data_IF_279306167669
#
_entry.id   IF_279306167669
#
_cell.length_a   1.000
_cell.length_b   1.000
_cell.length_c   1.000
_cell.angle_alpha   90.00
_cell.angle_beta   90.00
_cell.angle_gamma   90.00
#
_symmetry.space_group_name_H-M   'P 1'
#
loop_
_entity.id
_entity.type
_entity.pdbx_description
1 polymer ?
#
# COMPACT_ATOMS: atom_id res chain seq x y z
N UNK A 1 -9.92 3.42 4.01
CA UNK A 1 -8.51 3.43 3.33
C UNK A 1 -7.57 5.02 3.61
N UNK A 2 -8.09 6.41 3.46
CA UNK A 2 -7.52 7.42 3.75
C UNK A 2 -6.95 7.26 5.60
N UNK A 3 -7.39 6.85 6.37
CA UNK A 3 -6.91 6.92 7.87
C UNK A 3 -6.02 5.55 7.82
N UNK A 4 -5.91 4.54 7.03
CA UNK A 4 -4.94 3.29 6.66
C UNK A 4 -3.53 3.90 5.89
N UNK A 5 -4.07 5.17 5.20
CA UNK A 5 -3.20 5.59 4.43
C UNK A 5 -1.89 7.04 4.85
N UNK A 6 -2.90 7.32 5.66
CA UNK A 6 -2.28 8.14 6.99
C UNK A 6 -1.34 7.53 8.29
N UNK A 7 -1.93 6.59 8.08
CA UNK A 7 -1.21 5.43 9.02
C UNK A 7 0.01 5.24 8.51
N UNK A 8 0.27 4.82 7.43
CA UNK A 8 1.21 4.18 6.20
C UNK A 8 1.27 2.53 6.39
N UNK A 9 -0.02 2.33 6.11
CA UNK A 9 -0.62 1.35 6.48
C UNK A 9 -0.95 0.05 4.42
N UNK A 10 -0.56 1.16 4.22
CA UNK A 10 -1.37 0.97 2.17
C UNK A 10 0.15 1.30 1.89
N UNK A 11 0.68 0.18 0.89
CA UNK A 11 1.79 -0.16 -0.11
C UNK A 11 3.34 -0.18 0.91
N UNK A 12 3.03 -0.82 1.93
CA UNK A 12 3.58 -0.86 2.86
C UNK A 12 5.50 -0.88 2.31
N UNK A 13 5.54 -2.05 1.29
CA UNK A 13 6.67 -2.09 0.23
C UNK A 13 7.20 -1.07 -0.82
N UNK A 14 6.07 -0.16 -0.70
CA UNK A 14 6.66 1.25 -1.63
C UNK A 14 7.57 1.70 -1.15
N UNK A 15 8.49 2.47 -2.36
CA UNK A 15 9.49 3.33 -1.52
C UNK A 15 8.61 4.90 -1.65
N UNK A 16 9.43 5.58 -0.35
CA UNK A 16 9.29 7.06 -0.09
C UNK A 16 8.86 8.25 -1.20
N UNK A 17 10.11 8.06 -2.09
CA UNK A 17 9.93 8.65 -2.94
C UNK A 17 8.40 8.86 -4.24
N UNK A 18 8.09 7.47 -3.63
CA UNK A 18 6.21 7.22 -4.50
C UNK A 18 5.47 7.30 -3.35
N UNK A 19 5.61 7.79 -1.96
CA UNK A 19 4.92 8.24 -1.05
C UNK A 19 4.39 6.71 -0.13
N UNK A 20 4.64 5.56 -0.06
CA UNK A 20 4.63 4.59 0.63
C UNK A 20 5.79 4.60 1.98
N UNK A 21 5.68 4.00 2.52
CA UNK A 21 6.73 3.75 4.32
C UNK A 21 7.92 3.38 3.77
N UNK A 22 8.21 2.80 2.54
CA UNK A 22 9.58 1.95 2.70
C UNK A 22 10.26 0.91 2.92
N UNK A 23 8.90 0.26 3.67
CA UNK A 23 9.27 -1.11 4.51
C UNK A 23 9.44 -2.30 3.68
N UNK A 24 9.79 -3.46 4.68
CA UNK A 24 9.97 -4.42 4.52
C UNK A 24 8.62 -5.70 4.27
N UNK A 25 8.75 -6.59 3.95
CA UNK A 25 7.78 -7.70 3.55
C UNK A 25 7.50 -8.53 4.82
N UNK A 26 8.62 -8.36 5.78
CA UNK A 26 8.05 -8.98 7.27
C UNK A 26 7.05 -7.91 8.16
N UNK A 27 7.59 -6.42 8.14
CA UNK A 27 6.61 -5.59 8.26
C UNK A 27 5.39 -5.46 7.62
N UNK A 28 5.08 -5.90 6.19
CA UNK A 28 3.71 -5.94 5.68
C UNK A 28 3.07 -6.91 6.31
N UNK A 29 3.47 -8.43 6.36
CA UNK A 29 3.02 -9.50 7.03
C UNK A 29 2.86 -9.23 8.22
N UNK A 30 2.99 -9.07 9.40
CA UNK A 30 3.13 -8.03 10.60
C UNK A 30 1.89 -7.48 10.37
N UNK A 31 1.35 -6.38 9.42
CA UNK A 31 0.52 -5.09 9.50
C UNK A 31 -0.53 -5.98 9.06
N UNK A 32 -0.47 -6.86 7.88
CA UNK A 32 -1.89 -8.01 7.69
C UNK A 32 -2.07 -8.71 8.69
N UNK A 33 -1.38 -9.33 9.34
CA UNK A 33 -2.11 -10.19 10.64
C UNK A 33 -2.27 -9.29 11.94
N UNK A 34 -2.08 -8.09 12.08
CA UNK A 34 -2.54 -7.37 12.78
C UNK A 34 -4.30 -6.69 12.54
N UNK A 35 -4.68 -6.30 11.33
CA UNK A 35 -5.51 -5.95 10.72
C UNK A 35 -6.50 -6.84 10.72
N UNK A 36 -6.19 -8.74 10.03
CA UNK A 36 -7.02 -9.80 10.45
C UNK A 36 -7.41 -10.33 11.42
N UNK A 37 -6.31 -9.85 12.50
CA UNK A 37 -7.10 -10.31 14.19
C UNK A 37 -8.34 -9.43 14.32
N UNK A 38 -8.86 -8.03 13.46
CA UNK A 38 -10.19 -7.88 13.70
C UNK A 38 -11.06 -8.05 12.57
N UNK A 39 -10.68 -8.43 11.09
CA UNK A 39 -11.29 -9.08 10.14
C UNK A 39 -10.56 -9.10 8.63
N UNK A 40 -10.61 -10.00 8.49
CA UNK A 40 -10.66 -10.56 6.98
C UNK A 40 -10.61 -9.72 6.02
N UNK A 41 -12.24 -9.16 6.22
CA UNK A 41 -12.71 -8.22 5.01
C UNK A 41 -11.44 -6.95 5.04
N UNK A 42 -11.10 -6.38 5.95
CA UNK A 42 -10.27 -5.35 6.40
C UNK A 42 -8.74 -5.47 5.41
N UNK A 43 -8.27 -6.67 6.18
CA UNK A 43 -6.97 -7.06 5.22
C UNK A 43 -7.08 -7.35 3.76
N UNK A 44 -8.34 -7.62 3.24
CA UNK A 44 -8.88 -7.87 1.72
C UNK A 44 -8.65 -6.75 1.24
N UNK A 45 -9.45 -5.50 1.59
CA UNK A 45 -8.97 -4.17 0.95
C UNK A 45 -8.05 -4.21 1.18
N UNK A 46 -7.06 -3.99 1.86
CA UNK A 46 -6.05 -3.39 2.60
C UNK A 46 -4.75 -4.31 1.00
N UNK A 47 -5.38 -5.80 1.01
CA UNK A 47 -4.29 -6.24 0.42
C UNK A 47 -4.02 -6.02 -1.21
N UNK A 48 -5.62 -5.78 -1.80
CA UNK A 48 -5.87 -5.44 -2.72
C UNK A 48 -5.39 -4.29 -3.27
N UNK A 49 -5.29 -3.02 -2.71
CA UNK A 49 -4.89 -1.54 -2.37
C UNK A 49 -3.31 -1.82 -2.79
N UNK A 50 -2.56 -2.85 -1.65
CA UNK A 50 -0.68 -3.02 -2.23
C UNK A 50 -0.72 -3.77 -2.72
N UNK A 51 -0.52 -4.84 -2.91
CA UNK A 51 -0.28 -6.06 -3.71
C UNK A 51 -0.55 -6.32 -5.10
N UNK A 52 -2.43 -5.67 -5.19
CA UNK A 52 -2.96 -6.20 -6.46
C UNK A 52 -2.74 -4.68 -7.80
N UNK A 53 -3.10 -3.63 -6.85
CA UNK A 53 -2.27 -2.15 -7.34
C UNK A 53 -1.34 -1.31 -7.74
N UNK A 54 -0.59 -1.11 -6.09
CA UNK A 54 0.71 -0.47 -6.08
C UNK A 54 1.51 -0.83 -7.13
N UNK A 55 1.75 -2.43 -6.34
CA UNK A 55 2.80 -3.21 -6.72
C UNK A 55 3.42 -3.81 -8.03
N UNK A 56 1.79 -4.18 -9.01
CA UNK A 56 1.76 -3.68 -10.36
C UNK A 56 2.58 -1.70 -10.97
N UNK A 57 2.07 -1.35 -10.83
CA UNK A 57 2.01 0.28 -11.37
C UNK A 57 3.36 0.18 -10.71
N UNK A 58 4.43 0.20 -9.44
CA UNK A 58 5.81 0.37 -9.22
C UNK A 58 6.42 -0.53 -9.80
N UNK A 59 6.33 -1.98 -10.00
CA UNK A 59 6.93 -2.74 -10.51
C UNK A 59 7.02 -2.56 -12.30
N UNK A 60 5.99 -2.24 -12.96
CA UNK A 60 5.80 -2.48 -14.36
C UNK A 60 5.53 -1.13 -14.68
N UNK A 61 5.08 -0.23 -14.27
CA UNK A 61 4.93 0.72 -14.69
C UNK A 61 5.46 1.98 -15.33
N UNK A 62 5.38 2.62 -16.36
CA UNK A 62 5.88 3.71 -16.40
C UNK A 62 6.35 4.77 -15.47
N UNK A 63 7.62 5.68 -15.26
CA UNK A 63 7.84 6.72 -14.22
C UNK A 63 6.60 7.83 -14.08
N UNK A 64 5.81 8.16 -15.38
CA UNK A 64 4.88 8.82 -15.20
C UNK A 64 3.64 8.41 -14.35
N UNK A 65 3.82 7.02 -14.66
CA UNK A 65 2.09 6.36 -14.19
C UNK A 65 2.59 6.23 -12.51
N UNK A 66 3.76 5.89 -12.44
CA UNK A 66 4.42 5.64 -10.72
C UNK A 66 3.96 6.67 -9.98
N UNK A 67 4.91 8.31 -10.94
CA UNK A 67 4.59 9.93 -10.25
C UNK A 67 3.21 9.67 -9.52
N UNK A 68 2.37 9.57 -10.94
CA UNK A 68 0.68 9.74 -11.18
C UNK A 68 -0.13 9.14 -10.27
N UNK A 69 0.37 7.84 -9.92
CA UNK A 69 -0.96 7.45 -8.96
C UNK A 69 -0.16 6.78 -7.92
N UNK A 70 0.96 6.47 -7.69
CA UNK A 70 1.10 5.91 -6.38
C UNK A 70 1.04 6.67 -5.34
N UNK A 71 1.74 8.25 -5.32
CA UNK A 71 1.45 8.93 -4.00
C UNK A 71 -0.26 9.20 -3.53
N UNK A 72 -0.77 9.06 -4.50
CA UNK A 72 -2.04 9.37 -3.72
C UNK A 72 -3.03 7.55 -3.58
N UNK A 73 -2.69 6.59 -4.20
CA UNK A 73 -2.87 5.44 -3.34
C UNK A 73 -1.96 5.14 -1.90
N UNK A 74 -1.20 5.28 -1.97
CA UNK A 74 -0.36 5.24 -0.74
C UNK A 74 -1.24 6.62 0.51
N UNK A 75 -1.95 7.74 0.09
CA UNK A 75 -2.49 8.40 1.07
C UNK A 75 -3.75 7.54 0.92
N UNK A 76 -4.60 6.84 0.37
CA UNK A 76 -5.66 6.29 0.34
C UNK A 76 -6.76 7.49 -0.64
N UNK A 77 -6.27 8.56 -0.88
CA UNK A 77 -6.91 9.37 -1.78
C UNK A 77 -7.56 8.87 -2.48
N UNK A 78 -7.00 7.45 -3.66
CA UNK A 78 -7.13 7.06 -4.57
C UNK A 78 -7.50 5.27 -4.19
#
# INVERSE_FOLDING_TARGET
FREMGELGLLGPTIPEQYGGPGLNYVSYGLISREVERVDSGYRSMMSVQSSLVMVPIFEFGTEAQRQKYLPKLATGAL
#
